data_IF_369227408763
#
_entry.id   IF_369227408763
#
_cell.length_a   1.000
_cell.length_b   1.000
_cell.length_c   1.000
_cell.angle_alpha   90.00
_cell.angle_beta   90.00
_cell.angle_gamma   90.00
#
_symmetry.space_group_name_H-M   'P 1'
#
loop_
_entity.id
_entity.type
_entity.pdbx_description
1 polymer ?
#
# COMPACT_ATOMS: atom_id res chain seq x y z
N UNK A 1 -6.39 -0.60 20.84
CA UNK A 1 -6.04 0.27 20.07
C UNK A 1 -6.27 0.83 18.73
N UNK A 2 -5.98 1.60 18.39
CA UNK A 2 -6.86 2.49 17.37
C UNK A 2 -6.58 2.01 15.98
N UNK A 3 -5.77 0.87 15.64
CA UNK A 3 -5.99 0.01 14.06
C UNK A 3 -6.89 -0.90 14.90
N UNK A 4 -6.88 -1.50 15.50
CA UNK A 4 -8.16 -2.39 16.20
C UNK A 4 -9.33 -2.32 15.82
N UNK A 5 -9.54 -1.00 16.29
CA UNK A 5 -11.18 -0.95 16.17
C UNK A 5 -11.73 -0.35 15.16
N UNK A 6 -10.45 0.21 14.06
CA UNK A 6 -11.00 0.89 12.66
C UNK A 6 -11.18 -0.28 11.79
N UNK A 7 -10.77 -1.59 12.26
CA UNK A 7 -10.70 -2.41 10.94
C UNK A 7 -11.95 -3.19 10.42
N UNK A 8 -12.69 -3.19 11.85
CA UNK A 8 -13.72 -3.88 11.95
C UNK A 8 -15.17 -2.72 10.83
N UNK A 9 -14.87 -1.80 11.06
CA UNK A 9 -15.65 -0.47 10.54
C UNK A 9 -15.18 -0.72 8.82
N UNK A 10 -14.11 -0.99 8.40
CA UNK A 10 -13.40 -1.03 6.74
C UNK A 10 -14.07 -1.80 6.40
N UNK A 11 -13.92 -3.25 7.22
CA UNK A 11 -14.64 -4.35 6.94
C UNK A 11 -16.68 -4.07 6.24
N UNK A 12 -16.94 -3.74 7.23
CA UNK A 12 -18.65 -2.84 7.25
C UNK A 12 -18.54 -2.63 5.81
N UNK A 13 -17.78 -1.43 5.43
CA UNK A 13 -18.08 -0.93 4.53
C UNK A 13 -17.84 -1.74 3.10
N UNK A 14 -16.90 -2.51 3.34
CA UNK A 14 -16.30 -3.21 2.30
C UNK A 14 -17.58 -4.41 1.71
N UNK A 15 -18.52 -4.97 2.66
CA UNK A 15 -19.82 -5.97 2.56
C UNK A 15 -21.18 -4.95 2.07
N UNK A 16 -20.92 -3.24 2.22
CA UNK A 16 -21.76 -2.15 1.42
C UNK A 16 -21.33 -1.81 0.02
N UNK A 17 -20.23 -2.13 -0.11
CA UNK A 17 -19.81 -1.98 -1.29
C UNK A 17 -19.44 -0.40 -1.57
N UNK A 18 -19.23 0.16 -0.19
CA UNK A 18 -19.17 1.69 -0.15
C UNK A 18 -17.59 2.16 -0.40
N UNK A 19 -17.62 2.75 -1.37
CA UNK A 19 -16.17 3.12 -2.14
C UNK A 19 -14.94 2.13 -2.02
N UNK A 20 -15.35 1.03 -2.24
CA UNK A 20 -14.30 -0.53 -2.27
C UNK A 20 -12.79 0.27 -2.48
N UNK A 21 -12.64 0.95 -3.18
CA UNK A 21 -11.18 1.11 -3.79
C UNK A 21 -10.43 1.72 -2.21
N UNK A 22 -11.54 2.82 -1.71
CA UNK A 22 -10.64 3.66 -0.33
C UNK A 22 -10.55 2.90 0.53
N UNK A 23 -11.91 1.95 0.83
CA UNK A 23 -11.42 1.21 2.18
C UNK A 23 -10.72 0.13 1.87
N UNK A 24 -10.21 -0.66 0.77
CA UNK A 24 -8.95 -1.78 1.04
C UNK A 24 -7.81 -0.80 0.85
N UNK A 25 -7.70 0.24 0.84
CA UNK A 25 -6.62 1.31 0.90
C UNK A 25 -6.02 1.76 2.44
N UNK A 26 -7.84 1.89 3.04
CA UNK A 26 -7.62 2.27 4.23
C UNK A 26 -7.34 0.86 5.54
N UNK A 27 -7.74 0.21 4.61
CA UNK A 27 -7.42 -1.55 5.14
C UNK A 27 -6.09 -2.06 5.30
N UNK A 28 -5.81 -1.57 4.06
CA UNK A 28 -4.21 -2.31 3.54
C UNK A 28 -3.55 -1.01 5.07
N UNK A 29 -3.99 0.22 5.32
CA UNK A 29 -2.72 1.07 5.72
C UNK A 29 -3.09 0.26 7.38
N UNK A 30 -4.08 0.21 8.06
CA UNK A 30 -4.04 -0.33 9.12
C UNK A 30 -3.13 -1.85 9.63
N UNK A 31 -3.30 -2.79 8.20
CA UNK A 31 -2.48 -3.73 8.42
C UNK A 31 -0.96 -3.50 8.47
N UNK A 32 -0.50 -2.89 7.46
CA UNK A 32 0.76 -2.35 7.62
C UNK A 32 0.83 -1.65 9.01
N UNK A 33 -0.11 -0.95 9.46
CA UNK A 33 1.03 0.09 10.59
C UNK A 33 0.79 -1.26 11.67
N UNK A 34 -0.24 -2.47 11.59
CA UNK A 34 -0.03 -3.73 12.74
C UNK A 34 1.17 -4.58 12.25
N UNK A 35 1.76 -4.45 10.88
CA UNK A 35 2.96 -5.03 10.97
C UNK A 35 2.63 -6.34 10.10
N UNK A 36 1.77 -6.49 9.76
CA UNK A 36 0.61 -7.75 8.65
C UNK A 36 1.16 -7.29 7.27
N UNK A 37 2.34 -7.58 7.14
CA UNK A 37 2.83 -7.03 5.89
C UNK A 37 1.77 -7.68 4.54
N UNK A 38 1.66 -9.26 4.50
CA UNK A 38 1.02 -9.87 3.54
C UNK A 38 -0.14 -9.60 3.60
N UNK A 39 -1.15 -9.53 4.72
CA UNK A 39 -2.66 -8.75 4.46
C UNK A 39 -2.56 -7.33 3.85
N UNK A 40 -1.81 -6.68 4.68
CA UNK A 40 -1.78 -5.50 3.51
C UNK A 40 -1.58 -5.20 2.45
N UNK A 41 -0.54 -6.44 2.04
CA UNK A 41 -0.42 -5.63 0.55
C UNK A 41 -1.90 -6.67 -0.64
N UNK A 42 -2.23 -7.85 0.02
CA UNK A 42 -3.70 -7.70 -0.61
C UNK A 42 -4.54 -7.02 -0.56
N UNK A 43 -4.39 -6.07 0.30
CA UNK A 43 -5.64 -5.14 0.48
C UNK A 43 -4.92 -3.96 -0.72
N UNK A 44 -3.86 -3.59 -0.78
CA UNK A 44 -4.10 -2.88 -1.25
C UNK A 44 -3.56 -3.24 -3.06
N UNK A 45 -3.10 -4.33 -3.77
CA UNK A 45 -3.74 -4.68 -4.33
C UNK A 45 -5.07 -4.66 -4.97
N UNK A 46 -5.71 -4.74 -4.24
CA UNK A 46 -7.71 -5.01 -4.54
C UNK A 46 -7.60 -3.58 -4.27
N UNK A 47 -7.09 -2.24 -4.13
CA UNK A 47 -7.49 -1.16 -3.78
C UNK A 47 -6.85 -0.54 -5.76
N UNK A 48 -5.58 -0.55 -5.74
CA UNK A 48 -4.72 -0.36 -7.46
C UNK A 48 -5.91 -1.07 -8.43
N UNK A 49 -5.87 -2.45 -8.41
CA UNK A 49 -7.08 -2.84 -9.34
C UNK A 49 -8.38 -2.11 -9.88
N UNK A 50 -8.70 -1.39 -8.30
CA UNK A 50 -10.29 -0.70 -8.13
C UNK A 50 -10.52 0.71 -8.88
N UNK A 51 -9.08 1.12 -8.58
CA UNK A 51 -8.60 2.82 -8.53
C UNK A 51 -7.09 3.23 -8.79
N UNK A 52 -6.79 2.63 -9.83
CA UNK A 52 -5.26 2.76 -10.09
C UNK A 52 -4.95 4.57 -10.38
N UNK A 53 -5.89 5.47 -10.17
CA UNK A 53 -5.64 6.89 -10.34
C UNK A 53 -6.05 7.92 -9.47
N UNK A 54 -6.00 7.24 -8.62
CA UNK A 54 -6.36 7.63 -6.61
C UNK A 54 -4.62 8.39 -6.14
N UNK A 55 -5.43 9.44 -5.67
CA UNK A 55 -4.16 10.24 -5.11
C UNK A 55 -3.89 10.34 -3.85
N UNK A 56 -3.68 8.87 -3.51
CA UNK A 56 -2.84 7.85 -2.61
C UNK A 56 -1.85 7.00 -3.33
N UNK A 57 -2.28 6.88 -4.53
CA UNK A 57 -1.47 5.91 -4.98
C UNK A 57 0.12 5.67 -4.79
N UNK A 58 0.67 6.95 -4.97
CA UNK A 58 2.01 7.11 -3.99
C UNK A 58 2.20 6.90 -3.10
N UNK A 59 1.50 6.56 -1.96
CA UNK A 59 1.60 5.99 -0.70
C UNK A 59 1.64 4.51 -0.94
N UNK A 60 0.86 4.27 -1.40
CA UNK A 60 0.26 2.93 -2.06
C UNK A 60 1.18 2.00 -2.41
N UNK A 61 1.78 2.76 -3.63
CA UNK A 61 3.14 2.00 -4.01
C UNK A 61 4.30 1.72 -3.18
N UNK A 62 4.46 2.71 -2.31
CA UNK A 62 5.56 3.33 -1.16
C UNK A 62 5.45 2.12 -0.10
N UNK A 63 3.82 1.78 0.51
CA UNK A 63 4.25 1.27 1.42
C UNK A 63 3.93 -0.28 1.01
N UNK A 64 3.40 -0.62 -0.01
CA UNK A 64 3.86 -2.01 -0.84
C UNK A 64 4.98 -2.53 -1.33
N UNK A 65 5.44 -1.71 -1.50
CA UNK A 65 7.27 -2.11 -1.80
C UNK A 65 7.84 -2.34 -0.27
N UNK A 66 7.75 -1.58 0.77
CA UNK A 66 8.32 -1.66 1.81
C UNK A 66 7.91 -3.16 2.45
N UNK A 67 6.25 -3.23 2.50
CA UNK A 67 5.79 -4.49 2.93
C UNK A 67 6.49 -5.79 2.33
N UNK A 68 6.61 -5.73 1.09
CA UNK A 68 7.55 -6.42 0.04
C UNK A 68 9.15 -7.15 0.76
N UNK A 69 9.54 -5.58 1.08
CA UNK A 69 10.73 -6.18 1.58
C UNK A 69 10.86 -6.81 3.01
N UNK A 70 9.78 -6.32 3.62
CA UNK A 70 9.78 -6.78 5.01
C UNK A 70 9.25 -8.48 5.41
N UNK A 71 8.34 -8.83 3.96
CA UNK A 71 8.21 -10.55 3.64
C UNK A 71 9.56 -11.02 3.05
N UNK A 72 10.48 -10.19 2.48
CA UNK A 72 11.80 -11.13 1.89
C UNK A 72 11.27 -11.12 0.47
N UNK A 73 10.31 -10.29 -0.09
CA UNK A 73 10.25 -10.75 -1.26
C UNK A 73 11.15 -9.53 -2.20
N UNK A 74 12.21 -9.41 -2.85
CA UNK A 74 13.17 -8.59 -2.95
C UNK A 74 12.62 -7.75 -4.30
N UNK A 75 12.04 -9.10 -5.17
CA UNK A 75 11.99 -8.40 -6.07
C UNK A 75 11.06 -8.03 -7.07
N UNK A 76 9.84 -8.04 -5.80
CA UNK A 76 8.72 -7.59 -5.99
C UNK A 76 8.82 -6.04 -4.98
N UNK A 77 9.51 -5.88 -4.27
CA UNK A 77 10.17 -4.87 -3.35
C UNK A 77 10.20 -4.03 -4.51
N UNK A 78 11.49 -3.98 -5.68
CA UNK A 78 12.51 -3.31 -6.56
C UNK A 78 11.28 -2.77 -7.20
N UNK A 79 10.12 -3.83 -8.10
CA UNK A 79 9.37 -3.81 -9.20
C UNK A 79 8.92 -2.67 -8.69
N UNK A 80 7.90 -2.33 -7.61
CA UNK A 80 6.96 -1.51 -7.15
C UNK A 80 7.91 -0.19 -6.55
N UNK A 81 8.91 0.01 -6.02
CA UNK A 81 9.71 1.38 -6.00
C UNK A 81 9.94 1.74 -7.13
N UNK A 82 10.25 0.83 -8.07
CA UNK A 82 10.79 1.87 -9.87
C UNK A 82 9.70 2.12 -10.48
N UNK A 83 8.11 1.39 -10.23
CA UNK A 83 7.10 1.58 -10.95
C UNK A 83 6.70 3.06 -9.89
N UNK A 84 6.70 3.61 -8.76
CA UNK A 84 6.88 4.30 -8.09
C UNK A 84 7.57 5.49 -8.87
N UNK A 85 8.57 5.38 -8.99
CA UNK A 85 9.84 6.74 -9.09
C UNK A 85 9.59 6.82 -11.06
N UNK A 86 8.76 5.78 -11.63
CA UNK A 86 8.34 6.45 -12.95
C UNK A 86 6.92 6.73 -12.75
N UNK A 87 6.29 6.76 -12.44
CA UNK A 87 4.88 7.34 -12.52
C UNK A 87 5.04 8.49 -11.75
N UNK A 88 5.45 8.47 -10.55
CA UNK A 88 5.54 9.93 -9.44
C UNK A 88 6.96 10.55 -9.69
N UNK A 89 7.61 10.47 -10.14
CA UNK A 89 8.92 11.02 -10.17
C UNK A 89 8.97 12.16 -9.13
N UNK A 90 7.87 13.36 -8.99
CA UNK A 90 8.35 14.41 -8.03
C UNK A 90 7.76 14.18 -6.74
N UNK A 91 7.02 13.12 -6.42
CA UNK A 91 6.46 13.13 -4.97
C UNK A 91 7.68 12.71 -4.18
N UNK A 92 7.31 12.89 -2.75
CA UNK A 92 8.25 12.38 -1.84
C UNK A 92 8.41 11.33 -1.99
N UNK A 93 7.67 10.02 -1.71
CA UNK A 93 7.48 8.77 -1.73
C UNK A 93 8.46 8.30 -2.56
N UNK A 94 8.54 9.06 -4.25
CA UNK A 94 9.72 8.57 -4.81
C UNK A 94 10.83 8.83 -4.53
N UNK A 95 10.96 9.71 -3.43
CA UNK A 95 12.75 10.15 -3.03
C UNK A 95 12.97 8.62 -1.87
N UNK A 96 11.81 8.70 -1.24
CA UNK A 96 11.97 7.52 -0.40
C UNK A 96 12.25 5.90 -0.91
N UNK A 97 12.04 6.03 -2.12
CA UNK A 97 11.79 4.34 -2.87
C UNK A 97 13.06 4.58 -3.65
N UNK A 98 13.63 5.80 -4.52
CA UNK A 98 15.01 5.78 -4.71
C UNK A 98 16.05 5.47 -3.24
N UNK A 99 16.15 5.82 -2.29
CA UNK A 99 17.11 6.20 -1.26
C UNK A 99 16.69 4.27 -0.74
N UNK A 100 15.71 4.17 -0.80
CA UNK A 100 15.39 2.50 -0.45
C UNK A 100 16.11 1.52 -1.48
N UNK A 101 15.95 1.68 -2.73
CA UNK A 101 16.32 0.87 -3.79
C UNK A 101 17.91 0.70 -3.83
N UNK A 102 18.57 1.68 -3.15
CA UNK A 102 20.05 1.65 -3.07
C UNK A 102 20.84 0.37 -1.95
N UNK A 103 19.69 0.17 -0.97
CA UNK A 103 19.85 -0.56 -0.15
C UNK A 103 19.52 -2.39 -0.46
N UNK A 104 18.72 -2.53 -1.63
CA UNK A 104 18.49 -3.95 -1.94
C UNK A 104 19.23 -4.39 -3.10
#
# INVERSE_FOLDING_TARGET
KKYDTSTPKYEKLLEANYKPAEVNFYLAQNWYMRKKYDVAISHYKKSAILNDKAAYMPTLLLHSAISFEKIKDKDNAKSFYSTLIDLYPSSNEAKVAKQNLTKL
#
